data_IF_329850970686
#
_entry.id   IF_329850970686
#
_cell.length_a   1.000
_cell.length_b   1.000
_cell.length_c   1.000
_cell.angle_alpha   90.00
_cell.angle_beta   90.00
_cell.angle_gamma   90.00
#
_symmetry.space_group_name_H-M   'P 1'
#
loop_
_entity.id
_entity.type
_entity.pdbx_description
1 polymer ?
#
# COMPACT_ATOMS: atom_id res chain seq x y z
N UNK A 1 -7.33 31.26 -13.06
CA UNK A 1 -7.45 29.65 -11.86
C UNK A 1 -6.11 30.01 -11.07
N UNK A 2 -6.55 29.24 -9.39
CA UNK A 2 -5.83 29.86 -8.70
C UNK A 2 -4.33 28.71 -8.56
N UNK A 3 -3.28 29.23 -8.52
CA UNK A 3 -2.13 28.45 -8.49
C UNK A 3 -1.96 27.12 -8.02
N UNK A 4 -1.67 25.81 -8.79
CA UNK A 4 -1.28 24.43 -7.24
C UNK A 4 0.02 24.88 -6.73
N UNK A 5 0.36 24.66 -5.41
CA UNK A 5 1.32 24.47 -5.42
C UNK A 5 2.62 23.68 -5.71
N UNK A 6 3.54 24.29 -5.87
CA UNK A 6 4.69 23.42 -6.69
C UNK A 6 5.31 22.97 -5.35
N UNK A 7 4.83 21.50 -4.92
CA UNK A 7 4.75 20.26 -4.07
C UNK A 7 6.33 19.53 -4.56
N UNK A 8 7.05 19.63 -5.59
CA UNK A 8 8.11 19.27 -5.50
C UNK A 8 9.23 19.37 -5.42
N UNK A 9 9.55 20.67 -4.33
CA UNK A 9 10.94 20.85 -4.22
C UNK A 9 11.80 19.26 -4.03
N UNK A 10 12.96 19.46 -4.88
CA UNK A 10 13.33 18.06 -4.43
C UNK A 10 14.59 18.10 -2.95
N UNK A 11 13.46 16.95 -2.22
CA UNK A 11 14.60 17.03 -1.14
C UNK A 11 16.10 16.24 -1.53
N UNK A 12 17.05 17.14 -0.95
CA UNK A 12 18.69 17.11 -1.77
C UNK A 12 19.38 15.94 -1.01
N UNK A 13 18.63 15.35 -0.29
CA UNK A 13 19.05 13.72 0.23
C UNK A 13 18.62 12.93 -0.40
N UNK A 14 19.36 11.73 -0.22
CA UNK A 14 19.13 10.05 -0.61
C UNK A 14 18.28 9.28 -0.24
N UNK A 15 16.57 9.56 -0.17
CA UNK A 15 15.61 9.09 0.86
C UNK A 15 16.16 7.26 1.39
N UNK A 16 16.30 7.05 2.18
CA UNK A 16 15.92 5.81 2.61
C UNK A 16 14.81 4.80 2.28
N UNK A 17 15.02 3.47 2.33
CA UNK A 17 14.09 2.54 2.32
C UNK A 17 13.20 2.45 3.74
N UNK A 18 14.19 3.49 4.63
CA UNK A 18 13.21 3.30 5.90
C UNK A 18 12.65 4.96 6.10
N UNK A 19 12.51 5.80 5.06
CA UNK A 19 11.90 6.83 4.98
C UNK A 19 10.84 6.26 4.06
N UNK A 20 10.39 5.61 3.24
CA UNK A 20 9.29 5.42 2.33
C UNK A 20 8.97 4.38 2.70
N UNK A 21 9.34 3.56 4.26
CA UNK A 21 8.23 2.42 4.92
C UNK A 21 7.51 3.41 5.71
N UNK A 22 8.36 4.53 6.63
CA UNK A 22 7.44 5.64 7.40
C UNK A 22 6.64 6.21 6.91
N UNK A 23 6.65 6.66 5.49
CA UNK A 23 5.79 7.75 4.44
C UNK A 23 4.41 7.02 4.52
N UNK A 24 4.47 5.58 3.96
CA UNK A 24 3.84 4.43 3.84
C UNK A 24 2.98 3.77 4.78
N UNK A 25 3.61 4.26 5.92
CA UNK A 25 3.10 2.95 7.18
C UNK A 25 1.73 3.30 7.44
N UNK A 26 1.00 4.54 7.69
CA UNK A 26 -0.12 4.11 8.28
C UNK A 26 -1.33 4.19 6.71
N UNK A 27 -0.90 3.88 5.43
CA UNK A 27 -1.09 3.42 4.16
C UNK A 27 -1.41 2.07 4.65
N UNK A 28 0.10 1.65 4.50
CA UNK A 28 -0.10 0.01 4.92
C UNK A 28 -0.63 -0.54 5.97
N UNK A 29 -1.49 0.04 6.91
CA UNK A 29 -1.94 -0.60 7.62
C UNK A 29 -3.71 -0.63 7.70
N UNK A 30 -3.72 0.29 6.72
CA UNK A 30 -5.17 0.22 6.07
C UNK A 30 -5.30 -1.15 4.93
N UNK A 31 -4.30 -1.10 4.36
CA UNK A 31 -4.02 -2.08 3.25
C UNK A 31 -4.17 -3.65 4.16
N UNK A 32 -3.55 -3.66 5.52
CA UNK A 32 -3.72 -4.84 6.36
C UNK A 32 -5.11 -5.47 6.45
N UNK A 33 -5.70 -3.63 7.09
CA UNK A 33 -6.87 -4.14 7.08
C UNK A 33 -7.89 -4.48 6.27
N UNK A 34 -8.26 -4.03 5.14
CA UNK A 34 -8.34 -4.25 3.92
C UNK A 34 -8.42 -6.07 3.14
N UNK A 35 -6.74 -6.06 3.43
CA UNK A 35 -7.04 -7.60 3.13
C UNK A 35 -7.58 -8.49 3.98
N UNK A 36 -7.65 -8.08 5.36
CA UNK A 36 -8.17 -9.34 6.06
C UNK A 36 -9.67 -9.43 5.61
N UNK A 37 -10.53 -7.80 6.03
CA UNK A 37 -11.81 -8.19 5.33
C UNK A 37 -11.82 -8.84 4.35
N UNK A 38 -11.42 -8.78 2.86
CA UNK A 38 -11.45 -8.98 1.94
C UNK A 38 -11.31 -11.15 1.28
N UNK A 39 -10.48 -11.06 2.92
CA UNK A 39 -10.44 -12.85 2.67
C UNK A 39 -10.86 -13.27 3.60
N UNK A 40 -11.98 -12.46 4.89
CA UNK A 40 -12.62 -12.91 5.54
C UNK A 40 -13.38 -14.68 4.73
N UNK A 41 -12.91 -15.41 5.39
CA UNK A 41 -13.81 -16.67 5.12
C UNK A 41 -14.40 -17.77 5.85
N UNK A 42 -14.93 -18.28 5.76
CA UNK A 42 -15.36 -19.60 6.51
C UNK A 42 -14.41 -20.39 6.23
N UNK A 43 -14.28 -20.58 5.12
CA UNK A 43 -12.80 -21.46 4.42
C UNK A 43 -11.75 -21.30 5.38
N UNK A 44 -11.27 -21.97 6.50
CA UNK A 44 -9.68 -21.51 6.94
C UNK A 44 -8.25 -21.51 6.15
N UNK A 45 -8.74 -22.35 4.62
CA UNK A 45 -7.39 -22.30 3.49
C UNK A 45 -7.70 -20.32 3.29
N UNK A 46 -8.83 -20.01 2.93
CA UNK A 46 -8.70 -18.53 2.94
C UNK A 46 -8.21 -17.34 3.70
N UNK A 47 -8.28 -17.72 4.97
CA UNK A 47 -7.77 -17.13 5.79
C UNK A 47 -6.17 -16.88 6.21
N UNK A 48 -6.07 -18.00 6.00
CA UNK A 48 -4.84 -18.33 5.92
C UNK A 48 -3.84 -17.53 4.55
N UNK A 49 -4.04 -17.31 3.49
CA UNK A 49 -3.84 -16.70 2.39
C UNK A 49 -3.50 -15.35 3.34
N UNK A 50 -4.54 -14.73 3.59
CA UNK A 50 -4.88 -13.32 4.38
C UNK A 50 -3.26 -12.93 4.83
N UNK A 51 -3.21 -14.01 5.94
CA UNK A 51 -2.19 -13.64 6.65
C UNK A 51 -1.13 -13.92 6.30
N UNK A 52 -0.83 -14.55 5.22
CA UNK A 52 0.58 -14.82 4.47
C UNK A 52 1.25 -13.90 3.90
N UNK A 53 -0.18 -12.86 2.88
CA UNK A 53 -0.19 -11.91 2.30
C UNK A 53 0.47 -10.92 3.07
N UNK A 54 0.00 -10.47 4.57
CA UNK A 54 0.26 -9.93 5.70
C UNK A 54 1.17 -9.60 6.30
N UNK A 55 1.96 -10.98 6.47
CA UNK A 55 2.75 -11.70 6.79
C UNK A 55 4.33 -11.82 5.77
N UNK A 56 4.28 -11.57 4.98
CA UNK A 56 5.21 -11.22 4.04
C UNK A 56 5.92 -9.71 4.61
N UNK A 57 5.89 -9.49 5.30
CA UNK A 57 6.73 -8.52 6.07
C UNK A 57 7.11 -6.78 4.91
N UNK A 58 7.94 -6.22 5.70
CA UNK A 58 8.17 -5.21 4.68
C UNK A 58 8.74 -4.92 3.20
N UNK A 59 9.00 -6.10 2.87
CA UNK A 59 8.98 -6.23 1.13
C UNK A 59 7.76 -6.23 0.34
N UNK A 60 6.53 -5.75 0.91
CA UNK A 60 5.12 -5.27 0.01
C UNK A 60 5.22 -4.16 -0.61
N UNK A 61 6.55 -4.04 -1.59
CA UNK A 61 7.02 -3.13 -2.70
C UNK A 61 5.74 -2.59 -3.34
N UNK A 62 4.61 -3.88 -3.82
CA UNK A 62 3.78 -3.03 -4.32
C UNK A 62 2.40 -2.66 -4.10
N UNK A 63 1.99 -2.70 -2.99
CA UNK A 63 1.30 -2.16 -2.09
C UNK A 63 1.94 -0.47 -1.64
N UNK A 64 3.10 -0.47 -1.20
CA UNK A 64 4.14 0.83 -1.35
C UNK A 64 3.98 1.60 -2.16
N UNK A 65 4.51 1.15 -3.51
CA UNK A 65 4.64 2.02 -4.64
C UNK A 65 2.91 2.31 -5.03
N UNK A 66 1.73 1.79 -4.70
CA UNK A 66 0.70 2.53 -5.16
C UNK A 66 0.32 3.31 -4.15
N UNK A 67 0.87 3.47 -2.74
CA UNK A 67 0.67 4.65 -2.21
C UNK A 67 1.64 5.60 -1.78
N UNK A 68 2.32 5.29 -2.32
CA UNK A 68 3.36 6.60 -2.83
C UNK A 68 2.85 7.26 -4.33
N UNK A 69 2.62 6.64 -4.96
CA UNK A 69 2.07 7.25 -6.51
C UNK A 69 0.61 7.92 -5.71
N UNK A 70 0.27 7.43 -5.21
CA UNK A 70 -1.42 8.00 -4.56
C UNK A 70 -1.00 9.83 -3.92
N UNK A 71 -0.02 9.20 -2.79
CA UNK A 71 0.64 10.37 -1.90
C UNK A 71 1.06 11.79 -3.32
N UNK A 72 1.52 11.34 -4.02
CA UNK A 72 2.52 11.91 -4.88
C UNK A 72 1.49 12.73 -6.07
N UNK A 73 0.22 12.07 -6.66
CA UNK A 73 -0.95 12.51 -7.00
C UNK A 73 -1.62 13.60 -6.08
N UNK A 74 -1.27 13.60 -4.70
CA UNK A 74 -2.09 14.89 -4.06
C UNK A 74 -2.94 14.15 -2.72
N UNK A 75 -2.89 12.77 -2.87
CA UNK A 75 -4.34 12.36 -1.54
C UNK A 75 -4.11 11.13 -1.68
N UNK A 76 -4.01 10.52 -0.19
CA UNK A 76 -4.07 9.13 -0.13
C UNK A 76 -5.67 8.52 0.00
N UNK A 77 -6.59 8.14 -0.76
CA UNK A 77 -7.52 8.09 -0.44
C UNK A 77 -8.08 6.55 -0.18
N UNK A 78 -9.40 6.33 0.21
CA UNK A 78 -9.64 4.69 0.16
C UNK A 78 -9.85 4.01 -1.23
N UNK A 79 -9.89 5.12 -2.22
CA UNK A 79 -9.32 4.18 -3.73
C UNK A 79 -7.92 3.70 -4.29
N UNK A 80 -6.94 4.44 -3.19
CA UNK A 80 -5.97 4.18 -3.67
C UNK A 80 -5.12 3.00 -2.24
N UNK A 81 -5.64 2.85 -1.15
CA UNK A 81 -5.63 1.60 -0.48
C UNK A 81 -6.40 0.58 -1.14
N UNK A 82 -7.79 0.56 -1.48
CA UNK A 82 -8.42 -0.58 -2.51
C UNK A 82 -7.51 -1.27 -3.71
N UNK A 83 -6.97 -0.31 -4.53
CA UNK A 83 -5.89 -0.28 -5.56
C UNK A 83 -4.82 -1.38 -5.03
N UNK A 84 -4.23 -0.84 -3.69
CA UNK A 84 -3.35 -1.54 -3.38
C UNK A 84 -3.33 -2.97 -2.74
N UNK A 85 -4.60 -3.29 -2.49
CA UNK A 85 -4.93 -4.49 -2.10
C UNK A 85 -5.31 -5.30 -3.50
N UNK A 86 -6.45 -4.81 -4.41
CA UNK A 86 -6.04 -5.51 -5.64
C UNK A 86 -4.79 -6.11 -6.31
N UNK A 87 -3.98 -5.19 -6.21
CA UNK A 87 -2.30 -5.25 -6.79
C UNK A 87 -1.75 -6.11 -6.36
N UNK A 88 -1.57 -6.52 -5.21
CA UNK A 88 -1.43 -7.21 -4.06
C UNK A 88 -1.93 -9.16 -4.32
N UNK A 89 -3.30 -8.95 -4.55
CA UNK A 89 -4.08 -10.24 -4.92
C UNK A 89 -3.78 -10.53 -6.15
N UNK A 90 -3.61 -9.81 -7.13
CA UNK A 90 -3.27 -10.05 -8.22
C UNK A 90 -2.03 -11.02 -8.43
N UNK A 91 -0.90 -9.99 -7.29
CA UNK A 91 0.41 -10.64 -7.62
C UNK A 91 0.22 -11.91 -7.19
N UNK A 92 -0.34 -12.33 -6.29
CA UNK A 92 -0.29 -13.23 -4.89
C UNK A 92 -1.18 -14.71 -5.72
N UNK A 93 -1.96 -14.47 -6.69
CA UNK A 93 -2.49 -15.48 -7.04
C UNK A 93 -2.28 -15.78 -8.56
N UNK A 94 -1.15 -15.54 -8.76
CA UNK A 94 -0.06 -16.02 -9.99
C UNK A 94 0.81 -16.50 -9.53
N UNK A 95 1.59 -16.25 -8.05
CA UNK A 95 2.49 -17.27 -7.37
C UNK A 95 2.62 -18.75 -7.05
#
# INVERSE_FOLDING_TARGET
>A
MPNAPDRLSPATGASSLADVTALTAAGMARVDAAIRRELYSDVLLIRQIGEHIIAAGGKRLRPQLVLLCAQACGSLQEDAVQLAVVVEFIHTATL
#
